data_IF_698698837816
#
_entry.id   IF_698698837816
#
_cell.length_a   1.000
_cell.length_b   1.000
_cell.length_c   1.000
_cell.angle_alpha   90.00
_cell.angle_beta   90.00
_cell.angle_gamma   90.00
#
_symmetry.space_group_name_H-M   'P 1'
#
loop_
_entity.id
_entity.type
_entity.pdbx_description
1 polymer ?
#
# COMPACT_ATOMS: atom_id res chain seq x y z
N UNK A 1 24.33 -48.34 -40.84
CA UNK A 1 24.37 -48.40 -39.36
C UNK A 1 25.10 -47.60 -38.72
N UNK A 2 25.32 -46.90 -37.95
CA UNK A 2 26.28 -45.32 -37.84
C UNK A 2 27.36 -44.63 -38.57
N UNK A 3 27.09 -43.13 -38.29
CA UNK A 3 27.96 -42.69 -36.82
C UNK A 3 27.52 -41.37 -37.31
N UNK A 4 26.85 -40.90 -36.23
CA UNK A 4 27.39 -39.04 -35.53
C UNK A 4 27.75 -38.27 -36.29
N UNK A 5 26.81 -36.91 -36.18
CA UNK A 5 27.60 -35.39 -35.19
C UNK A 5 26.28 -34.82 -35.77
N UNK A 6 25.95 -34.87 -34.31
CA UNK A 6 26.27 -33.57 -33.37
C UNK A 6 26.14 -31.87 -33.67
N UNK A 7 24.90 -31.36 -33.21
CA UNK A 7 25.18 -29.77 -32.64
C UNK A 7 23.79 -28.87 -31.98
N UNK A 8 24.56 -28.64 -30.76
CA UNK A 8 23.61 -27.71 -30.58
C UNK A 8 21.98 -27.66 -29.85
N UNK A 9 21.86 -28.80 -28.98
CA UNK A 9 20.53 -28.22 -27.66
C UNK A 9 20.95 -26.58 -27.46
N UNK A 10 20.04 -25.67 -27.88
CA UNK A 10 19.85 -24.64 -27.07
C UNK A 10 18.58 -23.86 -26.34
N UNK A 11 18.43 -24.19 -24.71
CA UNK A 11 17.38 -24.11 -24.28
C UNK A 11 16.98 -22.73 -24.13
N UNK A 12 15.53 -22.70 -24.99
CA UNK A 12 15.62 -20.91 -24.95
C UNK A 12 14.40 -21.92 -23.42
N UNK A 13 15.41 -20.78 -22.31
CA UNK A 13 15.11 -20.47 -21.27
C UNK A 13 13.85 -18.99 -20.94
N UNK A 14 12.39 -20.42 -21.18
CA UNK A 14 11.37 -19.86 -20.55
C UNK A 14 11.36 -18.04 -19.32
N UNK A 15 11.11 -17.15 -20.92
CA UNK A 15 10.70 -16.30 -19.99
C UNK A 15 9.67 -16.22 -19.04
N UNK A 16 9.96 -16.36 -17.86
CA UNK A 16 9.05 -16.19 -16.78
C UNK A 16 8.95 -15.07 -16.76
N UNK A 17 7.36 -14.43 -17.05
CA UNK A 17 7.25 -13.35 -16.56
C UNK A 17 6.29 -13.79 -15.41
N UNK A 18 7.30 -13.28 -14.10
CA UNK A 18 6.01 -13.37 -13.30
C UNK A 18 5.09 -11.86 -13.68
N UNK A 19 3.91 -12.33 -13.94
CA UNK A 19 2.72 -11.37 -13.41
C UNK A 19 2.68 -11.35 -12.26
N UNK A 20 2.88 -9.72 -11.65
CA UNK A 20 2.61 -9.48 -10.49
C UNK A 20 0.77 -10.44 -9.98
N UNK A 21 1.15 -11.26 -9.26
CA UNK A 21 -0.49 -11.62 -9.01
C UNK A 21 -0.52 -10.55 -7.38
N UNK A 22 -1.04 -9.40 -7.81
CA UNK A 22 -1.50 -8.62 -6.85
C UNK A 22 -2.74 -9.47 -6.06
N UNK A 23 -1.71 -10.72 -5.26
CA UNK A 23 -2.23 -11.22 -3.91
C UNK A 23 -2.16 -10.25 -2.61
N UNK A 24 -3.25 -9.69 -2.73
CA UNK A 24 -4.25 -8.98 -1.58
C UNK A 24 -3.80 -10.00 -0.25
N UNK A 25 -2.74 -9.68 0.50
CA UNK A 25 -2.66 -10.58 1.66
C UNK A 25 -3.63 -10.31 2.70
N UNK A 26 -4.49 -11.38 3.30
CA UNK A 26 -5.53 -11.14 4.12
C UNK A 26 -4.48 -10.72 5.12
N UNK A 27 -4.75 -9.58 6.16
CA UNK A 27 -4.95 -9.60 7.85
C UNK A 27 -3.08 -9.04 8.30
N UNK A 28 -2.75 -8.69 7.35
CA UNK A 28 -1.43 -8.09 7.76
C UNK A 28 -1.64 -6.97 8.57
N UNK A 29 -0.92 -6.74 9.43
CA UNK A 29 -1.70 -5.27 10.44
C UNK A 29 -0.42 -4.92 10.21
N UNK A 30 -1.19 -3.15 10.44
CA UNK A 30 0.41 -2.09 10.57
C UNK A 30 -0.43 -1.20 11.56
N UNK A 31 0.83 -0.95 12.57
CA UNK A 31 0.65 0.51 13.31
C UNK A 31 0.99 1.73 12.69
N UNK A 32 -0.06 2.37 12.87
CA UNK A 32 -0.38 3.75 12.52
C UNK A 32 -0.31 4.87 13.85
N UNK A 33 -0.10 5.76 13.50
CA UNK A 33 -0.35 6.94 14.51
C UNK A 33 -1.30 8.11 13.46
N UNK A 34 -2.21 9.19 14.30
CA UNK A 34 -3.06 9.96 13.45
C UNK A 34 -1.87 11.55 13.91
N UNK A 35 -1.88 11.59 12.61
CA UNK A 35 -0.84 13.25 12.64
C UNK A 35 -1.32 13.83 12.53
N UNK A 36 -2.80 14.01 11.71
CA UNK A 36 -4.05 15.60 11.36
C UNK A 36 -4.91 14.51 11.42
N UNK A 37 -5.91 14.83 11.84
CA UNK A 37 -7.62 14.39 11.57
C UNK A 37 -8.77 14.77 10.21
N UNK A 38 -7.57 16.10 9.64
CA UNK A 38 -7.93 16.36 7.96
C UNK A 38 -6.56 16.80 7.56
N UNK A 39 -6.30 16.47 6.13
CA UNK A 39 -5.50 17.18 5.20
C UNK A 39 -5.86 18.40 4.53
N UNK A 40 -5.61 19.35 4.23
CA UNK A 40 -6.36 20.41 3.28
C UNK A 40 -6.57 20.17 1.90
N UNK A 41 -6.67 19.23 1.38
CA UNK A 41 -5.87 18.77 0.18
C UNK A 41 -7.80 17.86 -0.17
N UNK A 42 -7.88 16.86 0.57
CA UNK A 42 -8.50 16.01 0.69
C UNK A 42 -10.03 15.99 2.16
N UNK A 43 -9.48 16.92 3.11
CA UNK A 43 -10.34 16.77 4.34
C UNK A 43 -9.97 15.73 4.79
N UNK A 44 -9.42 14.36 4.69
CA UNK A 44 -8.84 12.95 5.16
C UNK A 44 -7.88 13.62 6.53
N UNK A 45 -8.12 11.89 7.17
CA UNK A 45 -7.15 12.26 8.17
C UNK A 45 -5.91 11.68 7.59
N UNK A 46 -4.83 12.20 8.10
CA UNK A 46 -3.25 11.73 7.62
C UNK A 46 -2.77 10.83 9.37
N UNK A 47 -2.30 9.24 8.15
CA UNK A 47 -1.63 8.70 9.55
C UNK A 47 -0.25 8.53 8.76
N UNK A 48 0.72 8.00 10.35
CA UNK A 48 2.19 7.99 9.61
C UNK A 48 2.24 6.32 10.19
N UNK A 49 2.56 5.41 9.33
CA UNK A 49 3.10 4.41 9.30
C UNK A 49 4.67 3.85 10.50
N UNK A 50 4.44 3.86 11.52
CA UNK A 50 5.48 4.03 12.90
C UNK A 50 6.02 2.60 12.94
N UNK A 51 6.35 1.66 11.83
CA UNK A 51 6.60 0.30 11.68
C UNK A 51 6.65 -0.61 9.93
N UNK A 52 7.59 -1.30 10.12
CA UNK A 52 7.27 -2.31 8.58
C UNK A 52 7.44 -1.02 7.26
N UNK A 53 8.44 -0.26 7.70
CA UNK A 53 8.18 0.74 6.20
C UNK A 53 8.48 0.12 4.67
N UNK A 54 9.25 -0.70 5.00
CA UNK A 54 9.80 -1.44 3.69
C UNK A 54 8.57 -2.11 3.03
N UNK A 55 7.81 -3.14 4.04
CA UNK A 55 7.03 -3.34 3.59
C UNK A 55 5.64 -2.77 3.01
N UNK A 56 5.21 -1.51 3.62
CA UNK A 56 4.53 -0.40 3.18
C UNK A 56 5.17 0.24 2.02
N UNK A 57 6.13 0.30 1.49
CA UNK A 57 6.69 0.70 0.75
C UNK A 57 6.56 -0.12 -0.90
N UNK A 58 6.77 -1.77 -0.31
CA UNK A 58 6.68 -2.51 -1.44
C UNK A 58 5.31 -2.68 -1.91
N UNK A 59 4.23 -2.31 -0.71
CA UNK A 59 2.84 -2.67 -1.33
C UNK A 59 2.26 -1.41 -1.55
N UNK A 60 2.77 0.02 -1.62
CA UNK A 60 2.01 1.46 -2.27
C UNK A 60 3.09 1.87 -2.87
N UNK A 61 4.00 1.17 -3.47
CA UNK A 61 5.17 1.59 -4.16
C UNK A 61 5.25 3.45 -4.25
N UNK A 62 5.23 3.85 -2.93
CA UNK A 62 5.48 5.05 -2.53
C UNK A 62 6.71 5.21 -1.38
N UNK A 63 7.90 6.13 -1.34
CA UNK A 63 8.68 6.43 -0.60
C UNK A 63 8.02 6.49 0.80
N UNK A 64 6.99 7.65 1.02
CA UNK A 64 6.50 8.11 1.63
C UNK A 64 5.96 6.82 3.11
N UNK A 65 6.02 7.07 4.48
CA UNK A 65 5.18 6.60 5.54
C UNK A 65 4.16 7.50 6.12
N UNK A 66 4.12 8.52 5.29
CA UNK A 66 2.67 9.36 6.04
C UNK A 66 1.54 9.46 4.52
N UNK A 67 0.45 8.95 4.99
CA UNK A 67 -1.02 9.06 4.25
C UNK A 67 -2.30 9.52 4.41
N UNK A 68 -3.11 9.42 3.45
CA UNK A 68 -4.29 9.80 4.05
C UNK A 68 -4.79 8.31 3.97
N UNK A 69 -5.65 8.46 4.78
CA UNK A 69 -6.64 7.35 5.61
C UNK A 69 -7.87 7.90 4.97
N UNK A 70 -8.21 6.88 3.98
CA UNK A 70 -9.84 6.90 3.54
C UNK A 70 -10.69 5.74 4.25
N UNK A 71 -11.52 6.00 4.75
CA UNK A 71 -12.56 5.13 5.34
C UNK A 71 -12.26 4.84 6.92
N UNK A 72 -11.51 5.59 7.39
CA UNK A 72 -11.00 5.72 9.01
C UNK A 72 -12.48 6.25 9.71
N UNK A 73 -12.78 5.37 10.54
CA UNK A 73 -14.20 5.41 11.84
C UNK A 73 -13.55 6.82 12.57
N UNK A 74 -14.65 7.99 12.09
CA UNK A 74 -14.25 9.46 12.44
C UNK A 74 -13.95 9.17 13.99
N UNK A 75 -14.57 7.93 15.29
CA UNK A 75 -14.35 8.10 16.38
C UNK A 75 -13.13 7.46 17.00
N UNK A 76 -12.09 7.17 15.69
CA UNK A 76 -10.69 6.85 15.73
C UNK A 76 -9.91 7.53 15.43
N UNK A 77 -10.26 8.72 14.81
CA UNK A 77 -9.72 10.05 13.90
C UNK A 77 -9.12 10.92 15.18
N UNK A 78 -8.34 10.95 16.33
CA UNK A 78 -7.66 11.83 16.86
C UNK A 78 -6.67 11.86 17.01
N UNK A 79 -5.42 13.03 16.95
CA UNK A 79 -4.63 13.55 16.57
C UNK A 79 -3.90 12.77 18.04
N UNK A 80 -2.41 11.64 17.59
CA UNK A 80 -1.43 11.43 18.48
C UNK A 80 -2.23 9.64 18.89
N UNK A 81 -3.90 9.52 18.61
CA UNK A 81 -3.75 7.98 18.80
C UNK A 81 -2.54 7.17 18.08
N UNK A 82 -2.64 5.78 18.24
CA UNK A 82 -2.22 4.71 17.89
C UNK A 82 -2.92 3.89 17.38
N UNK A 83 -3.15 3.09 16.63
CA UNK A 83 -4.00 2.18 15.58
C UNK A 83 -3.26 1.46 15.18
N UNK A 84 -3.84 0.11 15.36
CA UNK A 84 -3.97 -0.77 14.72
C UNK A 84 -4.65 -1.14 13.55
N UNK A 85 -4.21 -0.90 12.17
CA UNK A 85 -4.69 -0.96 11.41
C UNK A 85 -4.70 -2.16 10.30
N UNK A 86 -5.56 -2.42 9.14
CA UNK A 86 -5.43 -3.24 8.00
C UNK A 86 -5.51 -2.34 6.85
N UNK A 87 -5.30 -2.15 5.59
CA UNK A 87 -4.83 -1.48 4.59
C UNK A 87 -5.37 -2.13 3.23
N UNK A 88 -5.81 -1.45 1.93
CA UNK A 88 -5.81 -1.58 0.90
C UNK A 88 -5.76 -0.38 -0.06
N UNK A 89 -5.30 -0.91 -1.49
CA UNK A 89 -5.31 0.51 -2.60
C UNK A 89 -6.30 1.64 -2.55
N UNK A 90 -6.28 3.15 -2.56
CA UNK A 90 -7.27 3.36 -2.50
C UNK A 90 -8.02 3.20 -3.80
N UNK A 91 -9.40 3.05 -4.25
CA UNK A 91 -10.22 3.23 -6.00
C UNK A 91 -10.02 4.19 -6.11
N UNK A 92 -9.67 4.61 -7.55
CA UNK A 92 -9.31 5.41 -8.67
C UNK A 92 -9.92 6.66 -8.18
N UNK A 93 -11.69 6.38 -7.94
CA UNK A 93 -12.49 7.14 -8.10
C UNK A 93 -12.45 8.36 -6.66
N UNK A 94 -12.05 7.43 -5.54
CA UNK A 94 -11.62 7.98 -4.46
C UNK A 94 -10.66 9.07 -4.25
N UNK A 95 -9.43 8.71 -5.44
CA UNK A 95 -8.70 9.49 -5.37
C UNK A 95 -8.53 10.78 -6.20
N UNK A 96 -9.65 10.89 -7.25
CA UNK A 96 -9.58 12.27 -8.19
C UNK A 96 -10.02 13.28 -7.09
N UNK A 97 -11.17 13.05 -5.77
CA UNK A 97 -11.02 14.37 -5.14
C UNK A 97 -10.51 15.17 -4.29
N UNK A 98 -8.91 14.04 -4.20
CA UNK A 98 -7.87 14.48 -3.68
C UNK A 98 -6.31 15.05 -4.54
N UNK A 99 -7.08 15.29 -5.65
CA UNK A 99 -5.42 15.66 -6.20
C UNK A 99 -5.68 17.54 -6.73
N UNK A 100 -6.88 18.26 -6.35
CA UNK A 100 -6.97 19.17 -6.72
C UNK A 100 -6.53 20.32 -5.87
N UNK A 101 -6.16 20.20 -4.69
CA UNK A 101 -5.07 21.63 -3.82
C UNK A 101 -4.55 20.60 -2.94
N UNK A 102 -3.12 21.15 -3.48
CA UNK A 102 -1.81 21.20 -2.45
C UNK A 102 -1.27 19.92 -2.65
N UNK A 103 -0.16 19.55 -1.66
CA UNK A 103 1.26 18.72 -1.52
C UNK A 103 0.31 16.78 -1.50
N UNK A 104 -0.14 16.30 -2.56
CA UNK A 104 -0.52 14.83 -2.52
C UNK A 104 0.01 13.92 -1.51
N UNK A 105 -0.36 13.83 -0.44
CA UNK A 105 0.06 12.36 0.64
C UNK A 105 -0.21 11.31 -0.43
N UNK A 106 0.20 10.48 -0.64
CA UNK A 106 0.07 9.57 -1.11
C UNK A 106 -1.29 8.89 -0.63
N UNK A 107 -2.17 7.87 -0.71
CA UNK A 107 -3.45 7.49 0.31
C UNK A 107 -3.62 6.02 0.25
N UNK A 108 -4.11 5.46 1.02
CA UNK A 108 -4.82 4.23 2.10
C UNK A 108 -6.02 4.06 1.78
N UNK A 109 -7.09 2.90 1.75
CA UNK A 109 -7.74 2.83 1.79
C UNK A 109 -7.94 2.26 3.56
N UNK A 110 -8.30 2.17 4.33
CA UNK A 110 -8.28 1.77 5.84
C UNK A 110 -9.45 0.63 5.66
N UNK A 111 -9.38 -0.79 5.86
CA UNK A 111 -10.02 -1.86 5.69
C UNK A 111 -10.61 -2.55 7.40
N UNK A 112 -10.14 -2.06 8.19
CA UNK A 112 -10.25 -2.19 9.73
C UNK A 112 -9.28 -1.38 10.49
N UNK A 113 -9.95 -1.15 11.60
CA UNK A 113 -8.64 -0.14 12.72
C UNK A 113 -9.26 -0.92 13.56
N UNK A 114 -8.12 -0.45 14.82
CA UNK A 114 -8.48 -0.56 16.31
C UNK A 114 -7.37 0.57 16.69
N UNK A 115 -7.60 0.78 18.16
CA UNK A 115 -6.86 1.53 19.06
C UNK A 115 -5.76 0.44 19.47
N UNK A 116 -4.47 0.60 19.64
CA UNK A 116 -3.37 0.26 19.93
C UNK A 116 -3.67 0.52 21.57
N UNK A 117 -3.29 -1.18 22.11
CA UNK A 117 -3.63 -1.21 23.34
C UNK A 117 -2.08 -0.59 24.05
#
# INVERSE_FOLDING_TARGET
MRKSSSKYLLFFAVLITFGCQDDLVPGEEFTVRIESTSDISCGLPVILFLEKSDQVRAKTNEESLEYNAYGLDESLNVIGNELVITFGKVKEEDFRVCRAIGIPYPAVSILSARLRD
#
